data_IF_917964842514
#
_entry.id   IF_917964842514
#
_cell.length_a   1.000
_cell.length_b   1.000
_cell.length_c   1.000
_cell.angle_alpha   90.00
_cell.angle_beta   90.00
_cell.angle_gamma   90.00
#
_symmetry.space_group_name_H-M   'P 1'
#
loop_
_entity.id
_entity.type
_entity.pdbx_description
1 polymer ?
#
# COMPACT_ATOMS: atom_id res chain seq x y z
N UNK A 1 10.01 -27.62 10.71
CA UNK A 1 9.11 -26.96 9.83
C UNK A 1 8.22 -27.93 9.17
N UNK A 2 7.61 -28.35 9.11
CA UNK A 2 7.16 -29.32 8.29
C UNK A 2 6.18 -28.98 7.28
N UNK A 3 6.71 -29.32 6.08
CA UNK A 3 5.86 -28.47 4.86
C UNK A 3 4.71 -28.18 4.52
N UNK A 4 3.80 -28.23 5.68
CA UNK A 4 1.82 -28.38 5.86
C UNK A 4 1.74 -26.97 6.40
N UNK A 5 3.13 -26.26 7.06
CA UNK A 5 2.89 -24.79 7.34
C UNK A 5 3.00 -23.49 7.21
N UNK A 6 3.53 -23.55 5.53
CA UNK A 6 3.28 -22.36 4.59
C UNK A 6 2.12 -21.70 4.53
N UNK A 7 1.67 -20.79 4.87
CA UNK A 7 0.35 -20.19 4.49
C UNK A 7 -0.09 -20.18 3.16
N UNK A 8 0.86 -20.26 1.94
CA UNK A 8 0.66 -20.35 0.66
C UNK A 8 0.89 -21.63 0.29
N UNK A 9 0.13 -22.75 0.56
CA UNK A 9 0.41 -24.49 0.76
C UNK A 9 -1.39 -24.47 0.15
N UNK A 10 -2.23 -23.24 0.77
CA UNK A 10 -3.19 -23.02 0.53
C UNK A 10 -3.64 -22.85 -1.35
N UNK A 11 -2.98 -22.52 -1.75
CA UNK A 11 -2.96 -22.49 -2.76
C UNK A 11 -3.93 -23.59 -4.03
N UNK A 12 -4.02 -24.98 -3.76
CA UNK A 12 -4.52 -26.01 -3.72
C UNK A 12 -6.15 -25.89 -4.09
N UNK A 13 -6.44 -24.82 -3.52
CA UNK A 13 -7.99 -24.97 -3.35
C UNK A 13 -8.46 -23.19 -4.39
N UNK A 14 -8.01 -22.66 -5.24
CA UNK A 14 -7.80 -21.51 -6.23
C UNK A 14 -7.64 -20.75 -5.07
N UNK A 15 -7.62 -20.00 -3.63
CA UNK A 15 -6.99 -19.25 -2.73
C UNK A 15 -5.73 -18.81 -3.14
N UNK A 16 -5.75 -17.49 -3.43
CA UNK A 16 -4.35 -16.62 -3.83
C UNK A 16 -4.19 -16.13 -2.76
N UNK A 17 -2.77 -16.13 -1.83
CA UNK A 17 -2.12 -15.38 -1.00
C UNK A 17 -1.08 -14.46 -1.67
N UNK A 18 -1.37 -13.44 -1.15
CA UNK A 18 -0.29 -12.03 -1.64
C UNK A 18 0.62 -11.49 -0.23
N UNK A 19 1.57 -10.62 -0.46
CA UNK A 19 2.39 -11.09 0.57
C UNK A 19 2.10 -8.99 0.30
N UNK A 20 1.77 -8.36 1.85
CA UNK A 20 2.17 -7.03 1.54
C UNK A 20 2.90 -6.56 2.23
N UNK A 21 3.65 -5.34 1.72
CA UNK A 21 4.93 -4.78 2.26
C UNK A 21 4.65 -3.11 2.27
N UNK A 22 4.65 -2.78 3.61
CA UNK A 22 4.66 -1.26 4.37
C UNK A 22 3.97 -1.52 5.58
N UNK A 23 2.66 -1.27 5.30
CA UNK A 23 1.73 -0.85 6.51
C UNK A 23 2.29 0.55 7.68
N UNK A 24 1.28 1.07 8.26
CA UNK A 24 1.45 1.80 9.30
C UNK A 24 2.45 1.95 9.79
N UNK A 25 3.42 0.87 10.76
CA UNK A 25 4.84 1.16 11.55
C UNK A 25 5.74 1.57 10.84
N UNK A 26 5.58 1.69 9.19
CA UNK A 26 6.58 2.32 8.46
C UNK A 26 6.41 3.97 8.64
N UNK A 27 5.36 4.33 9.20
CA UNK A 27 5.87 5.88 9.74
C UNK A 27 6.55 6.33 10.58
N UNK A 28 6.70 5.55 11.75
CA UNK A 28 7.72 6.13 12.63
C UNK A 28 8.80 6.72 12.15
N UNK A 29 8.94 8.39 12.79
CA UNK A 29 10.03 8.78 12.86
C UNK A 29 11.28 8.36 13.59
N UNK A 30 12.07 8.52 12.50
CA UNK A 30 13.42 8.44 13.17
C UNK A 30 13.93 6.77 13.11
N UNK A 31 12.74 5.77 12.78
CA UNK A 31 13.21 4.84 12.34
C UNK A 31 13.62 4.17 11.24
N UNK A 32 14.51 3.18 11.20
CA UNK A 32 14.84 2.73 9.47
C UNK A 32 13.98 2.66 8.39
N UNK A 33 12.92 2.47 8.77
CA UNK A 33 11.61 2.35 7.97
C UNK A 33 11.11 3.38 7.66
N UNK A 34 10.72 4.70 8.64
CA UNK A 34 10.14 5.58 8.02
C UNK A 34 10.44 6.13 6.62
N UNK A 35 11.68 6.25 5.80
CA UNK A 35 11.95 6.81 4.87
C UNK A 35 11.75 5.37 3.60
N UNK A 36 12.07 4.08 4.18
CA UNK A 36 12.17 3.15 3.32
C UNK A 36 11.45 3.10 1.80
N UNK A 37 10.33 3.27 1.58
CA UNK A 37 9.87 3.61 0.50
C UNK A 37 9.97 4.86 -0.06
N UNK A 38 10.34 6.33 0.12
CA UNK A 38 10.39 7.20 -0.21
C UNK A 38 11.83 7.23 -1.02
N UNK A 39 12.97 6.26 -0.19
CA UNK A 39 14.43 5.70 -0.64
C UNK A 39 14.70 5.15 -1.97
N UNK A 40 13.61 4.38 -2.09
CA UNK A 40 13.88 2.86 -2.99
C UNK A 40 13.25 3.36 -3.89
N UNK A 41 12.15 4.27 -3.94
CA UNK A 41 11.44 4.45 -5.42
C UNK A 41 11.98 5.81 -6.82
N UNK A 42 12.65 6.58 -6.14
CA UNK A 42 13.27 7.46 -6.91
C UNK A 42 14.43 6.73 -7.85
N UNK A 43 15.09 5.82 -7.61
CA UNK A 43 15.86 5.31 -8.54
C UNK A 43 15.76 4.41 -9.25
N UNK A 44 15.84 4.12 -10.52
CA UNK A 44 15.28 2.85 -11.53
C UNK A 44 16.32 2.07 -10.90
N UNK A 45 17.45 1.83 -10.38
CA UNK A 45 18.57 0.55 -9.86
C UNK A 45 17.94 0.24 -8.29
N UNK A 46 17.51 1.37 -7.53
CA UNK A 46 17.00 0.46 -6.95
C UNK A 46 15.74 -0.23 -6.78
N UNK A 47 14.61 0.51 -7.74
CA UNK A 47 13.08 0.19 -7.65
C UNK A 47 13.60 -1.58 -8.43
N UNK A 48 14.62 -1.15 -9.45
CA UNK A 48 14.93 -2.72 -10.08
C UNK A 48 15.49 -3.66 -8.65
N UNK A 49 16.21 -3.54 -8.02
CA UNK A 49 16.30 -4.27 -6.94
C UNK A 49 15.66 -4.83 -6.07
N UNK A 50 14.82 -3.84 -5.69
CA UNK A 50 13.38 -4.22 -4.99
C UNK A 50 12.81 -5.43 -5.57
N UNK A 51 12.05 -4.63 -6.80
CA UNK A 51 11.35 -5.88 -7.41
C UNK A 51 11.82 -7.02 -7.68
N UNK A 52 13.39 -7.04 -8.03
CA UNK A 52 14.00 -8.61 -7.73
C UNK A 52 13.95 -9.40 -6.50
N UNK A 53 14.27 -8.78 -5.41
CA UNK A 53 14.15 -9.33 -4.11
C UNK A 53 12.72 -9.41 -3.73
N UNK A 54 11.70 -8.75 -4.32
CA UNK A 54 10.30 -9.00 -3.95
C UNK A 54 10.10 -10.27 -4.60
N UNK A 55 10.37 -10.35 -6.42
CA UNK A 55 10.18 -12.05 -7.02
C UNK A 55 10.68 -13.15 -6.26
N UNK A 56 11.96 -12.73 -5.90
CA UNK A 56 12.82 -14.00 -4.97
C UNK A 56 12.01 -14.67 -3.67
N UNK A 57 11.10 -13.37 -3.14
CA UNK A 57 11.07 -13.57 -2.13
C UNK A 57 9.95 -14.46 -2.38
N UNK A 58 8.84 -13.61 -3.38
CA UNK A 58 7.55 -14.63 -3.29
C UNK A 58 7.92 -15.97 -4.18
N UNK A 59 8.85 -16.36 -4.81
CA UNK A 59 8.96 -17.60 -5.40
C UNK A 59 9.50 -18.92 -4.08
N UNK A 60 10.38 -17.86 -2.71
CA UNK A 60 10.68 -19.01 -1.90
C UNK A 60 9.56 -19.54 -1.01
N UNK A 61 8.73 -18.28 -1.22
CA UNK A 61 7.75 -18.66 0.28
C UNK A 61 6.52 -18.83 -0.95
N UNK A 62 6.21 -19.38 -2.35
CA UNK A 62 5.60 -19.71 -2.80
C UNK A 62 4.28 -18.66 -3.01
N UNK A 63 4.56 -17.02 -2.66
CA UNK A 63 3.20 -16.13 -3.17
C UNK A 63 2.88 -15.77 -4.34
N UNK A 64 1.83 -15.77 -4.72
CA UNK A 64 1.25 -15.48 -6.35
C UNK A 64 0.67 -14.40 -6.17
N UNK A 65 1.18 -12.94 -5.09
CA UNK A 65 1.11 -11.54 -5.71
C UNK A 65 1.67 -10.97 -4.85
N UNK A 66 1.61 -8.83 -4.90
CA UNK A 66 2.29 -8.92 -3.81
C UNK A 66 1.39 -7.05 -3.63
N UNK A 67 1.05 -6.63 -2.33
CA UNK A 67 0.18 -5.61 -2.05
C UNK A 67 1.46 -4.21 -1.77
N UNK A 68 1.62 -2.97 -2.16
CA UNK A 68 2.28 -2.02 -1.98
C UNK A 68 1.13 -1.31 -0.82
N UNK A 69 1.98 -1.58 0.40
CA UNK A 69 0.63 -1.02 1.33
C UNK A 69 1.53 0.36 2.17
N UNK A 70 1.66 1.41 0.81
CA UNK A 70 2.71 2.33 1.36
C UNK A 70 1.75 3.97 1.75
N UNK A 71 1.53 3.83 3.44
CA UNK A 71 1.03 4.86 4.06
C UNK A 71 2.26 5.82 4.70
N UNK A 72 2.58 7.18 3.95
CA UNK A 72 1.72 7.41 2.81
C UNK A 72 2.81 8.28 1.69
N UNK A 73 2.53 8.12 1.07
CA UNK A 73 3.62 8.73 -0.38
C UNK A 73 3.66 10.17 -0.33
N UNK A 74 4.22 11.22 -0.45
CA UNK A 74 4.58 12.83 -0.35
C UNK A 74 4.03 13.07 1.08
N UNK A 75 3.61 12.47 2.11
CA UNK A 75 3.53 13.38 3.50
C UNK A 75 4.98 12.75 4.23
N UNK A 76 5.60 14.65 4.42
CA UNK A 76 6.88 14.10 5.16
C UNK A 76 7.05 13.95 6.52
N UNK A 77 5.98 14.26 7.30
CA UNK A 77 5.89 13.76 8.63
C UNK A 77 5.66 12.39 9.28
N UNK A 78 5.67 11.46 7.33
CA UNK A 78 5.89 9.42 7.55
C UNK A 78 6.88 9.22 6.87
N UNK A 79 7.90 10.74 6.26
CA UNK A 79 9.14 10.63 5.71
C UNK A 79 9.09 10.16 4.05
N UNK A 80 7.42 10.57 4.10
CA UNK A 80 7.66 11.00 2.04
C UNK A 80 8.20 11.82 1.79
N UNK A 81 8.52 12.38 0.38
CA UNK A 81 9.01 13.30 -0.34
C UNK A 81 7.78 13.57 -1.79
N UNK A 82 7.66 14.73 -2.21
CA UNK A 82 7.03 15.04 -3.34
C UNK A 82 7.07 14.16 -4.53
N UNK A 83 8.12 13.90 -4.42
CA UNK A 83 8.65 13.43 -5.92
C UNK A 83 7.81 11.69 -5.85
N UNK A 84 7.54 10.82 -4.99
CA UNK A 84 7.29 10.27 -4.82
C UNK A 84 5.84 9.84 -5.09
N UNK A 85 4.82 10.73 -5.20
CA UNK A 85 3.66 10.28 -5.98
C UNK A 85 4.12 10.04 -7.66
N UNK A 86 4.98 10.28 -8.31
CA UNK A 86 5.41 10.21 -9.74
C UNK A 86 6.41 9.14 -9.82
N UNK A 87 7.22 8.67 -8.30
CA UNK A 87 7.81 7.88 -8.83
C UNK A 87 7.37 5.92 -8.19
N UNK A 88 6.28 6.31 -7.56
CA UNK A 88 5.34 5.48 -7.21
C UNK A 88 4.72 4.76 -8.53
N UNK A 89 4.01 5.62 -9.30
CA UNK A 89 3.50 5.11 -10.89
C UNK A 89 4.72 4.27 -11.65
N UNK A 90 5.79 4.92 -11.68
CA UNK A 90 6.99 3.86 -11.95
C UNK A 90 7.19 2.88 -11.38
N UNK A 91 7.10 2.56 -10.04
CA UNK A 91 7.50 1.38 -9.50
C UNK A 91 6.07 0.66 -10.17
N UNK A 92 4.96 0.69 -9.92
CA UNK A 92 3.89 0.07 -9.96
C UNK A 92 3.89 -0.62 -11.60
N UNK A 93 4.47 0.50 -12.88
CA UNK A 93 4.33 0.09 -13.89
C UNK A 93 5.81 -1.24 -14.95
N UNK A 94 6.71 -0.62 -13.81
CA UNK A 94 8.29 -1.89 -13.92
C UNK A 94 7.50 -3.43 -12.76
N UNK A 95 6.62 -2.95 -11.83
CA UNK A 95 6.50 -4.57 -11.28
C UNK A 95 5.35 -5.02 -12.35
N UNK A 96 4.97 -4.28 -12.61
CA UNK A 96 3.63 -4.49 -14.21
C UNK A 96 4.55 -5.70 -15.01
N UNK A 97 5.37 -4.97 -15.48
CA UNK A 97 6.60 -5.32 -16.71
C UNK A 97 7.16 -6.59 -16.29
N UNK A 98 7.98 -6.98 -14.84
CA UNK A 98 8.56 -7.78 -14.33
C UNK A 98 7.76 -8.83 -13.75
N UNK A 99 6.59 -8.74 -13.34
CA UNK A 99 5.33 -9.81 -13.16
C UNK A 99 4.65 -10.70 -14.15
N UNK A 100 4.64 -10.40 -15.03
CA UNK A 100 4.11 -10.30 -16.62
C UNK A 100 2.78 -10.85 -15.90
N UNK A 101 2.60 -12.15 -16.90
CA UNK A 101 1.35 -13.19 -16.20
C UNK A 101 1.48 -13.98 -14.73
N UNK A 102 3.18 -14.17 -14.05
CA UNK A 102 3.54 -15.00 -12.72
C UNK A 102 2.43 -14.27 -11.59
N UNK A 103 2.91 -13.22 -11.59
CA UNK A 103 1.62 -12.57 -9.93
C UNK A 103 1.04 -11.24 -10.49
N UNK A 104 0.32 -11.37 -9.32
CA UNK A 104 -0.22 -9.97 -9.21
C UNK A 104 0.43 -8.84 -8.40
N UNK A 105 -0.35 -7.74 -8.99
CA UNK A 105 0.34 -6.82 -8.15
C UNK A 105 -1.41 -6.08 -7.27
N UNK A 106 -0.89 -5.07 -6.48
CA UNK A 106 -2.45 -4.18 -6.00
C UNK A 106 -1.54 -3.12 -5.25
N UNK A 107 -2.35 -2.69 -4.73
CA UNK A 107 -1.68 -1.23 -3.92
C UNK A 107 -2.92 -1.05 -2.99
N UNK A 108 -2.34 -0.52 -1.90
CA UNK A 108 -3.27 0.56 -0.67
C UNK A 108 -3.84 2.00 -0.73
N UNK A 109 -5.17 2.36 -1.13
CA UNK A 109 -5.40 3.36 -0.43
C UNK A 109 -6.09 3.91 0.28
N UNK A 110 -6.09 4.96 0.58
CA UNK A 110 -7.02 5.87 1.74
C UNK A 110 -7.91 6.45 1.14
N UNK A 111 -8.91 6.36 1.99
CA UNK A 111 -10.35 7.21 2.20
C UNK A 111 -10.15 8.82 2.46
N UNK A 112 -9.02 9.45 3.21
CA UNK A 112 -8.42 10.31 3.36
C UNK A 112 -7.66 11.25 2.29
N UNK A 113 -8.77 12.13 1.48
CA UNK A 113 -8.35 13.03 0.60
C UNK A 113 -6.78 13.90 1.08
N UNK A 114 -6.85 14.06 2.18
CA UNK A 114 -5.49 14.98 2.83
C UNK A 114 -3.99 13.76 2.00
N UNK A 115 -4.07 12.50 2.03
CA UNK A 115 -3.08 11.54 1.96
C UNK A 115 -3.17 10.69 0.78
N UNK A 116 -4.99 10.97 -0.54
CA UNK A 116 -4.89 10.90 -1.06
C UNK A 116 -4.14 11.19 -2.29
N UNK A 117 -4.29 12.48 -1.64
CA UNK A 117 -3.21 13.50 -2.75
C UNK A 117 -2.14 13.19 -3.39
N UNK A 118 -1.31 12.05 -2.39
CA UNK A 118 0.23 11.83 -2.91
C UNK A 118 0.10 10.70 -3.96
N UNK A 119 -0.89 10.39 -4.16
CA UNK A 119 -1.24 9.38 -4.96
C UNK A 119 -1.77 9.88 -6.46
N UNK A 120 -1.73 8.76 -7.70
CA UNK A 120 -2.22 9.40 -8.67
C UNK A 120 -2.84 7.85 -9.69
N UNK A 121 -4.34 7.56 -8.72
CA UNK A 121 -4.79 6.44 -8.56
C UNK A 121 -5.39 5.95 -10.47
N UNK A 122 -5.86 7.26 -10.79
CA UNK A 122 -6.08 6.67 -12.36
C UNK A 122 -4.47 6.83 -13.50
N UNK A 123 -3.75 6.45 -12.83
CA UNK A 123 -2.36 6.19 -13.79
C UNK A 123 -1.87 4.76 -13.17
N UNK A 124 -2.12 4.58 -11.69
CA UNK A 124 -1.34 3.23 -10.93
C UNK A 124 -2.61 1.97 -11.44
N UNK A 125 -3.94 2.30 -11.30
CA UNK A 125 -4.98 1.27 -11.73
C UNK A 125 -4.22 0.68 -12.85
N UNK A 126 -3.64 1.02 -14.11
CA UNK A 126 -3.18 0.22 -15.18
C UNK A 126 -2.20 -0.63 -15.20
N UNK A 127 -1.47 -0.48 -13.78
CA UNK A 127 -0.37 -1.79 -13.79
C UNK A 127 -0.63 -2.85 -12.66
N UNK A 128 -1.75 -2.54 -12.08
CA UNK A 128 -2.10 -3.59 -10.80
C UNK A 128 -3.27 -4.58 -11.52
N UNK A 129 -3.11 -5.26 -10.87
CA UNK A 129 -4.42 -6.16 -11.09
C UNK A 129 -5.69 -5.51 -10.25
N UNK A 130 -5.93 -5.62 -8.93
CA UNK A 130 -6.73 -4.70 -8.20
C UNK A 130 -5.88 -3.93 -7.27
N UNK A 131 -7.14 -2.81 -6.26
CA UNK A 131 -6.56 -1.93 -5.50
C UNK A 131 -7.18 -2.14 -4.02
N UNK A 132 -6.43 -1.98 -2.93
CA UNK A 132 -7.23 -2.01 -1.69
C UNK A 132 -7.65 -0.63 -1.34
N UNK A 133 -8.79 -0.54 -0.99
CA UNK A 133 -9.40 0.77 -0.49
C UNK A 133 -9.50 0.76 1.58
N UNK A 134 -8.45 1.30 2.18
CA UNK A 134 -8.83 1.31 3.62
C UNK A 134 -9.55 2.30 4.31
N UNK A 135 -11.00 1.51 3.63
CA UNK A 135 -12.46 2.47 4.38
C UNK A 135 -12.61 2.18 6.23
N UNK A 136 -11.79 2.11 6.77
CA UNK A 136 -11.30 1.96 8.14
C UNK A 136 -10.35 2.59 8.69
N UNK A 137 -10.34 2.90 10.18
CA UNK A 137 -9.06 4.32 10.87
C UNK A 137 -9.88 5.40 10.18
N UNK A 138 -10.69 5.50 9.98
CA UNK A 138 -11.35 6.79 9.91
C UNK A 138 -11.85 7.80 11.22
N UNK A 139 -11.92 7.31 12.25
CA UNK A 139 -12.09 8.32 13.48
C UNK A 139 -11.35 7.10 14.35
N UNK A 140 -10.69 7.96 15.65
CA UNK A 140 -10.28 7.24 16.61
C UNK A 140 -9.72 8.70 17.68
N UNK A 141 -8.97 8.33 18.63
CA UNK A 141 -8.61 8.51 19.71
C UNK A 141 -7.40 10.31 19.73
N UNK A 142 -7.00 9.86 18.28
CA UNK A 142 -6.38 11.20 17.35
C UNK A 142 -7.06 12.03 17.31
N UNK A 143 -8.61 12.06 16.40
CA UNK A 143 -8.94 13.32 16.45
C UNK A 143 -9.97 13.70 17.65
N UNK A 144 -9.31 13.58 18.82
CA UNK A 144 -10.13 14.57 19.97
C UNK A 144 -9.93 15.85 20.30
N UNK A 145 -8.33 16.55 19.60
CA UNK A 145 -8.29 17.88 19.82
C UNK A 145 -8.92 18.93 18.47
N UNK A 146 -9.59 18.00 17.37
CA UNK A 146 -9.65 18.59 16.15
C UNK A 146 -11.23 18.73 16.12
N UNK A 147 -11.62 20.82 16.53
CA UNK A 147 -12.48 21.32 16.86
C UNK A 147 -13.24 20.93 15.95
N UNK A 148 -13.42 20.78 14.78
CA UNK A 148 -14.21 20.81 13.97
C UNK A 148 -14.60 19.61 13.68
N UNK A 149 -14.25 18.63 14.69
CA UNK A 149 -15.26 17.51 14.77
C UNK A 149 -16.48 17.38 15.90
N UNK A 150 -15.93 18.24 17.08
CA UNK A 150 -16.64 18.53 18.12
C UNK A 150 -16.85 16.98 19.12
N UNK A 151 -17.35 17.05 20.28
CA UNK A 151 -17.92 16.20 21.08
C UNK A 151 -18.40 14.87 21.03
N UNK A 152 -18.23 14.22 19.88
CA UNK A 152 -18.70 13.02 19.45
C UNK A 152 -17.88 11.89 19.43
N UNK A 153 -18.23 10.76 19.67
CA UNK A 153 -17.79 9.36 19.32
C UNK A 153 -18.18 9.12 17.98
N UNK A 154 -16.88 8.88 17.20
CA UNK A 154 -17.24 8.52 15.71
C UNK A 154 -16.87 7.26 15.80
N UNK A 155 -17.34 6.28 14.99
CA UNK A 155 -17.09 4.99 14.72
C UNK A 155 -15.78 4.90 14.02
N UNK A 156 -15.16 3.82 13.85
CA UNK A 156 -13.70 4.01 12.86
C UNK A 156 -13.83 3.25 11.86
N UNK A 157 -15.32 3.03 11.51
CA UNK A 157 -15.98 2.83 10.21
C UNK A 157 -17.04 2.99 9.91
N UNK A 158 -17.24 4.21 8.56
CA UNK A 158 -18.63 4.79 8.54
C UNK A 158 -19.28 4.36 7.22
N UNK A 159 -20.16 3.55 6.86
CA UNK A 159 -20.65 3.11 5.73
C UNK A 159 -20.84 4.23 4.62
N UNK A 160 -21.69 5.78 5.44
CA UNK A 160 -22.03 6.67 4.64
C UNK A 160 -20.69 7.76 4.30
N UNK A 161 -19.72 7.31 5.37
CA UNK A 161 -18.39 8.17 4.82
C UNK A 161 -17.30 7.33 3.77
N UNK A 162 -17.62 6.38 3.59
CA UNK A 162 -16.31 5.18 2.94
C UNK A 162 -17.34 5.01 1.19
N UNK A 163 -19.36 5.22 1.45
CA UNK A 163 -19.68 5.55 0.12
C UNK A 163 -19.08 7.33 -0.52
N UNK A 164 -18.51 8.38 0.48
CA UNK A 164 -19.09 9.34 0.17
C UNK A 164 -17.13 9.34 -1.18
N UNK A 165 -16.37 8.50 -0.07
CA UNK A 165 -14.72 8.79 -0.64
C UNK A 165 -14.98 7.62 -1.88
N UNK A 166 -16.07 6.64 -2.43
CA UNK A 166 -15.60 6.16 -2.98
C UNK A 166 -16.49 6.52 -4.06
N UNK A 167 -17.25 7.74 -4.45
CA UNK A 167 -17.62 8.54 -5.56
C UNK A 167 -16.49 8.71 -6.36
N UNK A 168 -16.67 8.75 -7.52
CA UNK A 168 -15.80 9.77 -8.30
C UNK A 168 -16.24 11.48 -7.61
N UNK A 169 -14.61 11.86 -8.08
CA UNK A 169 -14.88 13.67 -7.91
C UNK A 169 -15.26 14.06 -9.08
#
# INVERSE_FOLDING_TARGET
MDGNQIPTSLKRNGLQTCIAIGGWSFNDPGTLKCNAHSDMVPAEANRRAFIQSLIKFMDTYGFQGVDIDWEYPAEPKSGGRKEDTDNLVLLMKEMKEQFGRRYSGSFTLTPDYWYLRGFKPAEMQRYVDWTRFMSYGLHGSWGTDAKTLGSRVRPQTDITEIEKSLKPL
#
